data_IF_710880858510
#
_entry.id   IF_710880858510
#
_cell.length_a   1.000
_cell.length_b   1.000
_cell.length_c   1.000
_cell.angle_alpha   90.00
_cell.angle_beta   90.00
_cell.angle_gamma   90.00
#
_symmetry.space_group_name_H-M   'P 1'
#
loop_
_entity.id
_entity.type
_entity.pdbx_description
1 polymer ?
#
# COMPACT_ATOMS: atom_id res chain seq x y z
N UNK A 1 15.04 -31.92 1.49
CA UNK A 1 15.74 -30.93 1.70
C UNK A 1 15.37 -29.87 1.05
N UNK A 2 14.99 -28.45 1.95
CA UNK A 2 14.42 -27.22 0.91
C UNK A 2 15.51 -26.31 0.97
N UNK A 3 15.54 -25.72 -0.63
CA UNK A 3 16.62 -25.52 -0.87
C UNK A 3 16.85 -23.93 0.03
N UNK A 4 17.66 -24.10 0.31
CA UNK A 4 18.21 -22.33 1.21
C UNK A 4 18.40 -21.39 -0.06
N UNK A 5 17.61 -20.16 -0.25
CA UNK A 5 18.01 -19.20 -0.85
C UNK A 5 18.87 -18.23 -0.24
N UNK A 6 19.48 -17.20 -0.80
CA UNK A 6 20.41 -16.08 -0.40
C UNK A 6 20.12 -15.06 -0.95
N UNK A 7 20.18 -15.58 -1.99
CA UNK A 7 19.94 -13.78 -3.49
C UNK A 7 18.54 -14.41 -4.05
N UNK A 8 17.54 -14.02 -3.05
CA UNK A 8 16.08 -13.78 -3.88
C UNK A 8 16.43 -12.33 -5.07
N UNK A 9 15.29 -12.35 -5.86
CA UNK A 9 14.76 -11.31 -6.91
C UNK A 9 13.55 -10.86 -6.19
N UNK A 10 13.03 -9.86 -5.56
CA UNK A 10 12.10 -8.74 -4.90
C UNK A 10 11.45 -8.23 -5.97
N UNK A 11 9.88 -8.88 -6.29
CA UNK A 11 9.62 -8.06 -7.39
C UNK A 11 8.25 -7.46 -6.83
N UNK A 12 8.32 -5.90 -7.47
CA UNK A 12 7.52 -5.37 -6.68
C UNK A 12 7.37 -4.06 -8.10
N UNK A 13 6.18 -2.73 -6.88
CA UNK A 13 6.00 -1.46 -7.63
C UNK A 13 7.40 -0.99 -7.38
N UNK A 14 8.51 -0.94 -6.75
CA UNK A 14 9.58 -0.31 -5.81
C UNK A 14 9.89 1.02 -7.21
N UNK A 15 10.33 2.30 -6.36
CA UNK A 15 11.48 2.96 -7.08
C UNK A 15 10.32 3.97 -8.29
N UNK A 16 8.67 4.14 -7.98
CA UNK A 16 7.54 4.49 -9.08
C UNK A 16 7.35 5.58 -8.12
N UNK A 17 8.50 5.88 -7.00
CA UNK A 17 7.82 7.54 -6.36
C UNK A 17 6.57 7.25 -5.68
N UNK A 18 6.14 6.24 -5.35
CA UNK A 18 4.90 5.88 -4.16
C UNK A 18 5.62 5.31 -3.11
N UNK A 19 5.26 6.08 -1.56
CA UNK A 19 5.40 5.85 -0.36
C UNK A 19 4.70 4.58 0.00
N UNK A 20 4.09 4.21 -0.50
CA UNK A 20 2.90 2.98 -0.36
C UNK A 20 3.53 1.38 -0.53
N UNK A 21 4.34 1.68 -1.84
CA UNK A 21 5.49 0.65 -2.58
C UNK A 21 6.57 0.89 -1.59
N UNK A 22 7.00 1.56 -1.51
CA UNK A 22 8.30 1.71 -0.54
C UNK A 22 8.35 0.94 0.93
N UNK A 23 6.99 1.46 1.61
CA UNK A 23 6.41 0.87 2.74
C UNK A 23 6.16 -0.89 2.37
N UNK A 24 6.09 -1.30 1.31
CA UNK A 24 5.84 -2.77 1.05
C UNK A 24 7.02 -3.18 1.32
N UNK A 25 8.26 -2.58 0.49
CA UNK A 25 9.75 -3.00 0.19
C UNK A 25 10.32 -2.54 1.40
N UNK A 26 10.17 -1.96 2.61
CA UNK A 26 10.83 -2.05 3.82
C UNK A 26 10.20 -2.80 4.44
N UNK A 27 8.79 -3.17 4.74
CA UNK A 27 8.48 -4.34 5.59
C UNK A 27 8.39 -5.82 4.81
N UNK A 28 9.10 -5.83 3.74
CA UNK A 28 9.70 -7.16 3.37
C UNK A 28 10.82 -7.61 3.79
N UNK A 29 11.95 -6.37 3.59
CA UNK A 29 12.89 -6.31 3.87
C UNK A 29 13.07 -6.82 5.56
N UNK A 30 12.42 -6.12 6.42
CA UNK A 30 12.70 -6.40 7.57
C UNK A 30 11.97 -7.80 7.89
N UNK A 31 11.62 -8.54 6.92
CA UNK A 31 10.90 -10.10 7.29
C UNK A 31 11.22 -10.61 7.00
N UNK A 32 12.85 -10.83 5.88
CA UNK A 32 13.64 -11.24 5.61
C UNK A 32 15.18 -12.04 6.15
N UNK A 33 15.10 -13.26 6.14
CA UNK A 33 15.99 -13.97 7.09
C UNK A 33 16.95 -13.45 7.19
N UNK A 34 18.31 -13.65 8.36
CA UNK A 34 19.47 -12.89 8.34
C UNK A 34 20.56 -13.57 7.35
N UNK A 35 21.22 -12.55 6.95
CA UNK A 35 22.03 -13.33 5.86
C UNK A 35 21.58 -13.30 4.33
N UNK A 36 20.58 -12.65 3.89
CA UNK A 36 20.07 -12.85 2.78
C UNK A 36 20.32 -11.72 1.91
N UNK A 37 20.51 -11.43 0.34
CA UNK A 37 21.07 -10.51 -0.27
C UNK A 37 20.41 -10.45 -1.20
N UNK A 38 18.88 -9.53 -1.53
CA UNK A 38 18.25 -9.63 -2.49
C UNK A 38 18.44 -8.56 -3.61
N UNK A 39 18.06 -8.96 -4.86
CA UNK A 39 18.43 -8.45 -5.96
C UNK A 39 16.67 -7.41 -5.90
N UNK A 40 16.63 -6.10 -6.30
CA UNK A 40 14.81 -5.89 -6.31
C UNK A 40 15.16 -5.09 -7.59
N UNK A 41 13.00 -5.41 -8.37
CA UNK A 41 13.32 -4.70 -9.45
C UNK A 41 12.82 -3.58 -9.14
N UNK A 42 13.57 -2.05 -9.73
CA UNK A 42 12.88 -0.61 -9.59
C UNK A 42 12.49 -0.27 -10.77
N UNK A 43 11.75 0.81 -10.50
CA UNK A 43 12.03 1.98 -12.00
C UNK A 43 13.04 2.83 -11.85
N UNK A 44 12.75 3.70 -10.45
CA UNK A 44 14.29 4.31 -9.75
C UNK A 44 15.05 3.79 -10.11
N UNK A 45 16.25 2.99 -10.35
CA UNK A 45 16.93 1.94 -9.83
C UNK A 45 18.07 3.14 -8.53
N UNK A 46 18.49 4.04 -9.12
CA UNK A 46 19.55 4.81 -8.20
C UNK A 46 18.39 4.88 -6.88
N UNK A 47 17.65 5.85 -6.90
CA UNK A 47 16.55 6.50 -5.79
C UNK A 47 16.44 4.90 -4.63
N UNK A 48 15.91 3.60 -5.09
CA UNK A 48 16.00 2.12 -4.28
C UNK A 48 17.69 1.94 -4.07
N UNK A 49 18.48 1.99 -4.74
CA UNK A 49 19.34 1.55 -4.65
C UNK A 49 20.64 2.29 -3.06
N UNK A 50 20.42 3.84 -3.16
CA UNK A 50 20.46 4.94 -2.55
C UNK A 50 19.96 4.49 -1.11
N UNK A 51 18.64 4.37 -1.15
CA UNK A 51 17.78 4.06 0.37
C UNK A 51 17.79 2.80 0.79
N UNK A 52 17.64 1.94 0.04
CA UNK A 52 17.60 0.68 0.67
C UNK A 52 18.98 0.00 0.61
N UNK A 53 19.94 0.64 0.49
CA UNK A 53 21.50 -0.14 -0.03
C UNK A 53 21.37 -1.53 -1.02
N UNK A 54 20.66 -1.54 -1.90
CA UNK A 54 20.57 -3.20 -2.45
C UNK A 54 20.81 -2.96 -3.80
N UNK A 55 21.31 -3.98 -4.45
CA UNK A 55 21.02 -3.92 -6.05
C UNK A 55 19.97 -4.12 -7.06
N UNK A 56 19.85 -3.14 -7.68
CA UNK A 56 18.98 -3.34 -8.45
C UNK A 56 18.64 -3.63 -10.16
N UNK A 57 17.53 -3.71 -10.94
CA UNK A 57 17.36 -4.03 -12.09
C UNK A 57 16.00 -3.21 -12.27
N UNK A 58 16.80 -2.49 -13.73
CA UNK A 58 15.14 -1.73 -14.08
C UNK A 58 14.10 -2.86 -14.64
N UNK A 59 12.81 -2.37 -14.06
CA UNK A 59 11.85 -3.71 -14.36
C UNK A 59 10.59 -2.91 -15.33
N UNK A 60 11.30 -1.66 -16.15
CA UNK A 60 10.62 -1.79 -17.03
C UNK A 60 11.23 -2.54 -18.48
N UNK A 61 12.83 -3.07 -18.41
CA UNK A 61 13.42 -3.75 -19.42
C UNK A 61 13.44 -5.48 -18.60
N UNK A 62 12.02 -5.92 -19.58
CA UNK A 62 11.97 -7.41 -19.30
C UNK A 62 13.25 -8.31 -19.62
N UNK A 63 13.89 -8.08 -20.20
CA UNK A 63 15.25 -8.77 -20.43
C UNK A 63 16.29 -8.62 -19.45
N UNK A 64 16.50 -7.45 -18.72
CA UNK A 64 17.03 -6.80 -17.55
C UNK A 64 16.65 -7.85 -16.22
N UNK A 65 15.54 -7.62 -15.77
CA UNK A 65 14.95 -9.02 -14.69
C UNK A 65 15.13 -10.09 -15.03
N UNK A 66 14.74 -10.51 -16.37
CA UNK A 66 15.25 -11.88 -16.42
C UNK A 66 16.86 -12.30 -16.66
N UNK A 67 17.46 -11.53 -16.85
CA UNK A 67 18.90 -11.83 -16.56
C UNK A 67 19.38 -11.53 -14.98
N UNK A 68 18.77 -10.51 -14.40
CA UNK A 68 18.85 -10.51 -13.12
C UNK A 68 18.45 -11.81 -12.51
N UNK A 69 17.02 -12.36 -12.53
CA UNK A 69 16.26 -13.49 -12.23
C UNK A 69 17.58 -14.60 -12.49
N UNK A 70 18.01 -14.99 -13.34
CA UNK A 70 19.14 -15.92 -13.55
C UNK A 70 20.40 -15.91 -12.81
N UNK A 71 20.63 -15.07 -12.13
CA UNK A 71 21.62 -14.77 -11.17
C UNK A 71 21.20 -14.63 -9.32
N UNK A 72 19.90 -15.00 -10.00
CA UNK A 72 19.04 -15.21 -8.32
C UNK A 72 18.50 -16.39 -7.77
N UNK A 73 18.41 -16.89 -6.68
CA UNK A 73 17.89 -17.97 -6.20
C UNK A 73 16.38 -18.77 -5.84
N UNK A 74 15.65 -17.65 -6.05
CA UNK A 74 13.95 -17.44 -5.68
C UNK A 74 13.67 -16.13 -6.38
N UNK A 75 12.39 -15.88 -6.89
CA UNK A 75 11.81 -15.11 -7.30
C UNK A 75 10.61 -15.01 -5.71
N UNK A 76 11.00 -13.73 -4.69
CA UNK A 76 9.58 -12.92 -4.44
C UNK A 76 8.48 -11.85 -4.90
N UNK A 77 7.29 -12.11 -4.92
CA UNK A 77 6.63 -10.72 -5.28
C UNK A 77 6.20 -10.13 -3.96
N UNK A 78 7.06 -8.83 -3.66
CA UNK A 78 6.56 -8.38 -2.33
C UNK A 78 6.03 -7.40 -2.55
N UNK A 79 4.21 -7.82 -1.78
CA UNK A 79 3.37 -6.98 -1.73
C UNK A 79 2.50 -6.55 -2.35
N UNK A 80 1.70 -5.99 -2.45
CA UNK A 80 0.99 -5.18 -3.29
C UNK A 80 -0.19 -6.42 -3.93
N UNK A 81 -0.86 -5.67 -5.18
CA UNK A 81 -1.97 -6.47 -6.46
C UNK A 81 -0.68 -6.14 -7.68
N UNK A 82 -0.12 -7.32 -7.45
CA UNK A 82 0.70 -7.69 -8.65
C UNK A 82 0.20 -7.77 -9.72
N UNK A 83 -0.85 -9.70 -9.81
CA UNK A 83 -1.65 -10.58 -10.71
C UNK A 83 -3.09 -9.59 -10.78
N UNK A 84 -3.10 -8.67 -11.23
CA UNK A 84 -4.43 -7.95 -11.79
C UNK A 84 -4.49 -7.70 -13.10
N UNK A 85 -5.73 -7.14 -13.48
CA UNK A 85 -6.13 -6.41 -14.35
C UNK A 85 -6.57 -5.63 -14.90
N UNK A 86 -6.76 -4.43 -13.48
CA UNK A 86 -7.15 -3.20 -13.55
C UNK A 86 -6.40 -1.96 -14.42
N UNK A 87 -4.70 -1.79 -14.27
CA UNK A 87 -3.91 -0.90 -14.86
C UNK A 87 -3.94 -1.70 -16.13
N UNK A 88 -3.31 -2.93 -16.60
CA UNK A 88 -3.49 -3.71 -17.63
C UNK A 88 -2.87 -5.00 -17.81
N UNK A 89 -3.62 -5.29 -19.15
CA UNK A 89 -3.10 -7.41 -19.69
C UNK A 89 -2.05 -7.40 -19.58
N UNK A 90 -1.24 -6.16 -20.34
CA UNK A 90 0.97 -6.43 -20.83
C UNK A 90 1.05 -6.48 -19.20
N UNK A 91 0.52 -6.01 -17.64
CA UNK A 91 1.18 -6.15 -16.82
C UNK A 91 1.44 -7.31 -16.15
N UNK A 92 0.22 -8.11 -16.40
CA UNK A 92 -0.11 -9.55 -16.23
C UNK A 92 0.53 -10.13 -16.54
N UNK A 93 0.81 -10.54 -18.07
CA UNK A 93 1.74 -11.15 -18.99
C UNK A 93 3.17 -11.23 -18.51
N UNK A 94 3.64 -9.75 -18.06
CA UNK A 94 5.08 -9.21 -17.58
C UNK A 94 5.31 -10.53 -15.98
N UNK A 95 4.30 -10.23 -16.12
CA UNK A 95 4.78 -10.99 -13.91
C UNK A 95 4.53 -12.67 -14.27
N UNK A 96 3.78 -13.52 -15.38
CA UNK A 96 3.57 -14.62 -15.95
C UNK A 96 4.87 -15.03 -16.73
N UNK A 97 5.46 -13.74 -17.46
CA UNK A 97 6.69 -14.27 -17.83
C UNK A 97 7.73 -14.46 -16.80
N UNK A 98 7.94 -13.91 -15.30
CA UNK A 98 8.61 -13.93 -14.67
C UNK A 98 8.31 -15.16 -13.65
N UNK A 99 7.28 -15.82 -13.63
CA UNK A 99 6.92 -16.78 -13.06
C UNK A 99 7.39 -17.86 -13.59
N UNK A 100 7.17 -17.99 -15.07
CA UNK A 100 7.42 -19.13 -15.88
C UNK A 100 8.54 -19.25 -15.65
N UNK A 101 9.63 -18.31 -16.13
CA UNK A 101 10.76 -18.23 -16.86
C UNK A 101 11.69 -18.82 -15.03
N UNK A 102 11.13 -18.48 -13.83
CA UNK A 102 11.54 -18.48 -12.40
C UNK A 102 11.35 -20.11 -12.73
N UNK A 103 10.26 -21.03 -12.88
CA UNK A 103 10.00 -22.24 -12.81
C UNK A 103 10.63 -22.78 -13.69
N UNK A 104 11.18 -22.19 -15.09
CA UNK A 104 11.74 -23.21 -15.86
C UNK A 104 13.15 -23.05 -15.51
N UNK A 105 13.69 -22.25 -14.55
CA UNK A 105 14.67 -22.48 -14.07
C UNK A 105 15.19 -23.38 -12.66
N UNK A 106 14.03 -23.94 -11.96
CA UNK A 106 14.36 -24.59 -10.94
C UNK A 106 13.88 -23.87 -10.15
N UNK A 107 13.58 -22.23 -9.71
CA UNK A 107 13.36 -21.76 -9.01
C UNK A 107 12.07 -21.51 -7.88
N UNK A 108 12.12 -21.31 -6.68
CA UNK A 108 10.75 -21.41 -6.14
C UNK A 108 10.14 -19.95 -6.40
N UNK A 109 8.71 -20.15 -6.36
CA UNK A 109 8.31 -18.65 -6.47
C UNK A 109 7.23 -18.35 -5.22
N UNK A 110 7.73 -17.26 -4.65
CA UNK A 110 6.58 -16.76 -3.43
C UNK A 110 6.07 -15.77 -3.68
N UNK A 111 4.67 -15.90 -3.18
CA UNK A 111 4.12 -14.79 -2.98
C UNK A 111 3.64 -14.28 -1.60
N UNK A 112 4.58 -12.85 -1.42
CA UNK A 112 4.43 -12.46 0.14
C UNK A 112 3.22 -11.47 -0.11
N UNK A 113 2.45 -11.38 1.48
CA UNK A 113 1.31 -9.86 1.25
C UNK A 113 0.46 -9.66 -0.30
N UNK A 114 0.56 -10.80 -1.05
CA UNK A 114 0.04 -10.49 -2.03
C UNK A 114 -1.32 -10.59 -2.48
N UNK A 115 -1.64 -9.38 -2.51
CA UNK A 115 -3.73 -9.18 -3.05
C UNK A 115 -3.58 -9.85 -4.49
N UNK A 116 -4.83 -10.51 -4.44
CA UNK A 116 -5.11 -11.09 -5.83
C UNK A 116 -6.05 -10.24 -6.63
N UNK A 117 -6.42 -9.37 -7.92
CA UNK A 117 -7.28 -9.44 -8.48
C UNK A 117 -7.22 -7.27 -8.37
N UNK A 118 -8.01 -6.93 -9.08
CA UNK A 118 -9.89 -7.23 -9.54
C UNK A 118 -9.14 -8.06 -11.24
N UNK A 119 -10.06 -9.40 -11.12
CA UNK A 119 -9.22 -10.09 -12.40
C UNK A 119 -10.37 -9.90 -13.50
N UNK A 120 -10.86 -8.84 -13.93
CA UNK A 120 -12.18 -8.82 -15.34
C UNK A 120 -12.45 -9.77 -15.84
N UNK A 121 -11.39 -9.47 -16.70
CA UNK A 121 -11.53 -10.26 -17.68
C UNK A 121 -11.31 -11.82 -17.97
N UNK A 122 -11.84 -12.43 -18.72
CA UNK A 122 -12.18 -13.87 -18.78
C UNK A 122 -10.76 -14.75 -18.76
N UNK A 123 -9.98 -13.88 -20.47
CA UNK A 123 -8.32 -14.45 -20.68
C UNK A 123 -7.23 -14.35 -19.11
N UNK A 124 -7.49 -12.84 -18.79
CA UNK A 124 -7.10 -12.64 -16.95
C UNK A 124 -7.16 -14.11 -16.28
N UNK A 125 -8.12 -14.21 -15.99
CA UNK A 125 -8.60 -15.22 -15.24
C UNK A 125 -7.73 -16.71 -15.68
N UNK A 126 -8.14 -16.98 -16.62
CA UNK A 126 -7.68 -18.62 -17.14
C UNK A 126 -6.20 -18.10 -16.90
N UNK A 127 -5.31 -17.50 -17.45
CA UNK A 127 -4.10 -16.79 -17.04
C UNK A 127 -3.48 -17.19 -15.69
N UNK A 128 -4.02 -16.50 -14.89
CA UNK A 128 -3.35 -16.43 -13.50
C UNK A 128 -4.28 -17.97 -12.99
N UNK A 129 -5.21 -18.59 -13.24
CA UNK A 129 -5.35 -19.85 -13.07
C UNK A 129 -4.23 -20.91 -13.93
N UNK A 130 -3.66 -20.85 -14.50
CA UNK A 130 -2.38 -21.31 -15.14
C UNK A 130 -1.31 -21.22 -14.03
N UNK A 131 -1.23 -19.87 -13.57
CA UNK A 131 -0.10 -19.54 -13.04
C UNK A 131 0.30 -19.85 -11.39
N UNK A 132 -1.04 -20.12 -10.82
CA UNK A 132 -1.40 -20.65 -9.48
C UNK A 132 -0.28 -21.69 -9.27
N UNK A 133 -0.32 -22.95 -9.77
CA UNK A 133 -0.12 -23.79 -9.78
C UNK A 133 2.13 -24.05 -9.93
N UNK A 134 2.03 -22.87 -10.61
CA UNK A 134 3.53 -22.78 -10.39
C UNK A 134 4.13 -21.64 -9.00
N UNK A 135 3.40 -21.29 -8.73
CA UNK A 135 3.96 -20.83 -7.15
C UNK A 135 3.61 -21.62 -6.09
N UNK A 136 5.18 -21.75 -5.08
CA UNK A 136 5.52 -22.71 -4.61
C UNK A 136 4.82 -22.22 -3.15
N UNK A 137 4.61 -21.16 -2.89
CA UNK A 137 4.22 -20.90 -1.68
C UNK A 137 3.48 -19.29 -1.88
N UNK A 138 2.34 -18.99 -0.86
CA UNK A 138 1.78 -18.23 -1.08
C UNK A 138 1.10 -17.33 0.60
N UNK A 139 1.31 -16.33 0.76
CA UNK A 139 0.63 -15.67 2.04
C UNK A 139 0.12 -14.68 1.34
N UNK A 140 -1.37 -14.82 1.48
CA UNK A 140 -2.34 -13.28 1.24
C UNK A 140 -2.20 -12.43 1.85
N UNK A 141 -2.50 -11.01 1.85
CA UNK A 141 -2.54 -9.79 2.68
C UNK A 141 -4.39 -10.28 3.18
N UNK A 142 -4.99 -10.80 2.75
CA UNK A 142 -6.93 -10.36 2.52
C UNK A 142 -7.33 -11.58 2.41
N UNK A 143 -8.23 -11.99 2.97
CA UNK A 143 -9.10 -13.09 2.96
C UNK A 143 -9.91 -13.28 1.14
N UNK A 144 -9.87 -12.39 0.77
CA UNK A 144 -10.44 -12.04 -0.92
C UNK A 144 -9.54 -13.00 -1.76
N UNK A 145 -8.53 -12.33 -1.36
CA UNK A 145 -7.61 -12.50 -2.27
C UNK A 145 -7.52 -13.96 -2.24
N UNK A 146 -7.23 -14.13 -0.96
CA UNK A 146 -7.33 -16.36 -0.58
C UNK A 146 -8.17 -16.84 -1.21
N UNK A 147 -9.59 -16.38 -1.20
CA UNK A 147 -11.30 -17.07 -1.70
C UNK A 147 -10.53 -16.99 -3.14
N UNK A 148 -10.33 -15.48 -3.41
CA UNK A 148 -9.93 -15.87 -5.36
C UNK A 148 -9.42 -16.91 -5.60
N UNK A 149 -8.39 -17.12 -5.19
CA UNK A 149 -6.71 -17.94 -5.59
C UNK A 149 -7.99 -19.63 -5.20
N UNK A 150 -8.39 -19.81 -4.17
CA UNK A 150 -9.20 -20.88 -4.30
C UNK A 150 -10.07 -21.35 -5.15
N UNK A 151 -11.17 -20.45 -5.51
CA UNK A 151 -11.96 -20.54 -6.78
C UNK A 151 -11.30 -20.54 -8.28
N UNK A 152 -10.12 -20.01 -8.35
CA UNK A 152 -9.07 -20.15 -9.67
C UNK A 152 -8.22 -21.38 -9.46
N UNK A 153 -8.45 -22.35 -8.21
CA UNK A 153 -7.84 -23.83 -8.22
C UNK A 153 -6.39 -24.07 -7.79
N UNK A 154 -6.00 -22.91 -6.96
CA UNK A 154 -4.81 -22.92 -6.11
C UNK A 154 -5.29 -23.55 -5.04
N UNK A 155 -5.05 -25.35 -4.64
CA UNK A 155 -5.47 -25.89 -3.33
C UNK A 155 -3.78 -25.39 -2.40
N UNK A 156 -4.21 -24.78 -0.68
CA UNK A 156 -3.35 -24.29 -0.20
C UNK A 156 -2.05 -25.24 -0.07
N UNK A 157 -0.92 -24.91 0.37
CA UNK A 157 0.38 -25.71 0.65
C UNK A 157 0.02 -25.66 2.33
N UNK A 158 1.11 -26.45 2.61
CA UNK A 158 1.46 -26.35 4.44
C UNK A 158 1.99 -24.42 4.38
N UNK A 159 2.72 -23.99 3.89
CA UNK A 159 3.46 -22.76 3.76
C UNK A 159 2.27 -21.96 3.53
N UNK A 160 1.21 -21.61 2.88
CA UNK A 160 0.32 -20.81 2.33
C UNK A 160 -0.79 -20.56 3.43
N UNK A 161 -0.68 -18.74 3.94
CA UNK A 161 -1.28 -18.35 4.52
C UNK A 161 -2.34 -17.09 4.40
N UNK A 162 -2.80 -16.51 5.30
CA UNK A 162 -3.53 -15.79 4.86
C UNK A 162 -3.38 -14.38 6.13
N UNK A 163 -3.05 -13.34 6.24
CA UNK A 163 -2.55 -12.13 6.74
C UNK A 163 -3.23 -11.14 6.58
N UNK A 164 -2.84 -9.88 7.67
CA UNK A 164 -3.35 -8.68 7.07
C UNK A 164 -2.46 -7.53 6.22
N UNK A 165 -2.26 -6.24 5.56
CA UNK A 165 -1.42 -5.54 4.27
C UNK A 165 0.24 -5.48 5.86
N UNK A 166 1.05 -6.20 4.55
CA UNK A 166 2.23 -6.44 5.13
C UNK A 166 3.20 -5.62 5.94
N UNK A 167 2.61 -3.86 5.75
CA UNK A 167 3.00 -2.73 6.04
C UNK A 167 2.30 -2.36 7.63
N UNK A 168 1.61 -2.99 8.18
CA UNK A 168 1.78 -3.60 9.33
C UNK A 168 2.57 -3.82 10.46
N UNK A 169 3.31 -4.45 9.57
CA UNK A 169 4.47 -5.14 10.05
C UNK A 169 5.64 -4.06 10.65
N UNK A 170 5.47 -3.08 9.97
CA UNK A 170 6.36 -2.26 10.37
C UNK A 170 6.52 -1.90 12.10
N UNK A 171 7.55 -1.15 12.62
CA UNK A 171 7.58 -0.70 13.74
C UNK A 171 6.45 0.52 13.85
N UNK A 172 5.48 0.47 15.11
CA UNK A 172 4.78 1.48 15.37
C UNK A 172 5.73 2.63 15.79
N UNK A 173 5.14 3.93 15.89
CA UNK A 173 5.64 5.31 16.52
C UNK A 173 5.05 5.61 17.61
N UNK A 174 5.43 6.59 18.65
CA UNK A 174 4.30 7.07 19.45
C UNK A 174 4.00 8.51 18.62
N UNK A 175 2.57 8.68 18.73
CA UNK A 175 2.11 9.94 18.52
C UNK A 175 2.39 11.07 19.89
N UNK A 176 2.43 11.81 19.16
CA UNK A 176 2.89 13.21 19.51
C UNK A 176 2.03 14.32 18.98
N UNK A 177 0.63 13.74 18.21
CA UNK A 177 0.10 14.82 17.61
C UNK A 177 -1.22 15.86 18.40
N UNK A 178 -0.97 15.95 19.53
CA UNK A 178 -2.27 16.31 20.26
C UNK A 178 -1.85 18.04 19.90
N UNK A 179 -3.48 18.87 19.49
CA UNK A 179 -3.28 20.36 18.78
C UNK A 179 -2.73 20.22 17.44
N UNK A 180 -2.31 19.02 16.51
CA UNK A 180 -1.10 19.37 15.76
C UNK A 180 -2.09 19.59 14.41
N UNK A 181 -1.85 19.47 13.14
CA UNK A 181 -2.19 20.00 11.74
C UNK A 181 -3.30 18.60 11.71
N UNK A 182 -4.20 18.96 10.98
CA UNK A 182 -4.60 17.97 9.91
C UNK A 182 -4.03 17.58 8.59
N UNK A 183 -3.60 16.49 8.80
CA UNK A 183 -2.99 15.82 7.45
C UNK A 183 -4.01 15.18 6.29
N UNK A 184 -3.97 15.35 5.16
CA UNK A 184 -4.85 15.38 4.39
C UNK A 184 -3.72 14.53 2.93
N UNK A 185 -4.21 12.98 2.70
CA UNK A 185 -3.44 12.32 1.91
C UNK A 185 -4.69 11.80 0.91
N UNK A 186 -4.83 12.81 -0.49
CA UNK A 186 -5.66 12.44 -0.89
C UNK A 186 -5.38 12.21 -2.65
N UNK A 187 -5.93 11.59 -3.31
CA UNK A 187 -5.88 11.35 -4.88
C UNK A 187 -7.20 11.81 -6.06
N UNK A 188 -6.61 11.72 -6.96
CA UNK A 188 -7.78 11.84 -7.88
C UNK A 188 -8.28 10.80 -8.29
N UNK A 189 -9.83 10.89 -8.21
CA UNK A 189 -10.63 9.55 -8.47
C UNK A 189 -11.68 10.12 -9.44
N UNK A 190 -12.22 9.32 -10.47
CA UNK A 190 -13.34 9.59 -11.46
C UNK A 190 -14.62 9.19 -10.91
N UNK A 191 -14.80 8.72 -8.87
CA UNK A 191 -15.94 9.05 -8.72
C UNK A 191 -15.98 10.31 -7.70
N UNK A 192 -15.23 11.23 -7.55
CA UNK A 192 -15.27 12.37 -7.39
C UNK A 192 -15.24 13.71 -8.53
N UNK A 193 -16.65 14.20 -8.52
CA UNK A 193 -16.74 15.15 -9.68
C UNK A 193 -16.45 16.46 -9.11
N UNK A 194 -16.86 17.80 -9.39
CA UNK A 194 -16.68 19.06 -8.76
C UNK A 194 -17.63 19.21 -7.80
N UNK A 195 -19.04 18.77 -7.69
CA UNK A 195 -19.83 18.47 -6.46
C UNK A 195 -19.15 18.22 -5.47
N UNK A 196 -18.97 16.64 -5.30
CA UNK A 196 -18.31 15.57 -4.32
C UNK A 196 -16.77 16.38 -3.74
N UNK A 197 -16.07 17.05 -4.70
CA UNK A 197 -14.99 17.80 -4.36
C UNK A 197 -15.19 19.24 -3.61
N UNK A 198 -16.23 19.97 -4.02
CA UNK A 198 -17.09 21.21 -3.53
C UNK A 198 -17.01 20.64 -1.46
N UNK A 199 -17.91 19.39 -1.69
CA UNK A 199 -18.17 18.60 -0.27
C UNK A 199 -17.18 18.71 0.49
N UNK A 200 -16.20 17.73 0.09
CA UNK A 200 -15.28 17.53 1.06
C UNK A 200 -14.55 18.35 1.19
N UNK A 201 -14.30 19.51 0.05
CA UNK A 201 -13.43 20.70 0.35
C UNK A 201 -13.33 21.33 1.30
N UNK A 202 -15.38 21.92 1.34
CA UNK A 202 -16.30 22.58 2.37
C UNK A 202 -16.22 21.78 3.78
N UNK A 203 -16.04 20.51 4.03
CA UNK A 203 -16.12 20.02 5.44
C UNK A 203 -14.68 19.94 5.96
N UNK A 204 -13.39 20.18 4.70
CA UNK A 204 -12.31 19.98 5.71
C UNK A 204 -11.72 21.52 5.82
N UNK A 205 -12.48 22.55 5.21
CA UNK A 205 -12.36 23.77 5.54
C UNK A 205 -13.25 24.51 6.92
N UNK A 206 -14.49 24.02 7.04
CA UNK A 206 -15.16 24.26 8.41
C UNK A 206 -14.28 23.32 9.26
N UNK A 207 -13.55 22.25 9.60
CA UNK A 207 -13.23 21.55 10.11
C UNK A 207 -12.03 22.12 10.65
N UNK A 208 -11.31 22.87 9.87
CA UNK A 208 -9.85 23.66 9.91
C UNK A 208 -10.09 24.82 10.84
N UNK A 209 -11.44 25.29 10.14
CA UNK A 209 -11.13 26.47 10.54
C UNK A 209 -12.03 26.81 12.27
N UNK A 210 -13.03 25.95 11.95
CA UNK A 210 -13.41 25.40 13.85
C UNK A 210 -12.86 25.01 15.08
N UNK A 211 -11.59 24.57 14.74
CA UNK A 211 -10.35 23.67 15.26
C UNK A 211 -9.29 24.33 15.29
N UNK A 212 -9.00 25.71 14.67
CA UNK A 212 -7.96 26.41 14.49
C UNK A 212 -6.70 25.83 13.67
N UNK A 213 -6.88 24.90 13.04
CA UNK A 213 -6.06 23.88 12.49
C UNK A 213 -5.41 24.03 11.26
N UNK A 214 -4.06 24.21 11.08
CA UNK A 214 -3.01 24.28 9.82
C UNK A 214 -3.76 22.89 9.27
N UNK A 215 -3.86 22.70 7.75
CA UNK A 215 -3.36 21.31 6.68
C UNK A 215 -2.13 21.16 6.60
N UNK A 216 -1.87 20.03 6.15
CA UNK A 216 -0.65 19.35 5.54
C UNK A 216 -1.31 18.76 4.21
N UNK A 217 -1.10 18.90 3.13
CA UNK A 217 -1.36 18.46 2.19
C UNK A 217 -0.63 17.19 1.80
N UNK A 218 -0.21 16.48 1.80
CA UNK A 218 0.64 14.86 1.94
C UNK A 218 0.39 14.75 0.53
N UNK A 219 1.27 14.42 -0.51
CA UNK A 219 1.12 13.45 -1.91
C UNK A 219 1.79 11.76 -1.43
N UNK A 220 1.46 10.81 -1.45
CA UNK A 220 1.71 10.29 -1.33
C UNK A 220 1.82 9.17 -2.48
N UNK A 221 2.10 9.49 -3.45
CA UNK A 221 2.22 9.08 -4.87
C UNK A 221 2.67 9.98 -5.75
N UNK A 222 4.33 10.42 -6.25
CA UNK A 222 4.78 11.57 -6.80
C UNK A 222 3.89 11.72 -8.19
N UNK A 223 3.44 11.02 -8.86
CA UNK A 223 3.15 10.94 -10.67
C UNK A 223 2.00 11.24 -10.49
N UNK A 224 0.69 10.92 -8.97
CA UNK A 224 -0.05 10.86 -9.29
C UNK A 224 -0.89 11.88 -8.36
N UNK A 225 -0.60 12.27 -7.53
CA UNK A 225 -0.94 13.12 -6.16
C UNK A 225 -0.12 14.43 -5.78
N UNK A 226 0.57 14.93 -6.58
CA UNK A 226 1.48 16.18 -6.58
C UNK A 226 0.67 17.47 -7.08
N UNK A 227 0.35 17.07 -7.93
CA UNK A 227 -0.47 18.22 -8.91
C UNK A 227 -2.09 18.60 -8.31
N UNK A 228 -2.43 17.25 -7.51
CA UNK A 228 -4.21 17.50 -7.35
C UNK A 228 -4.67 18.67 -6.53
N UNK A 229 -3.60 19.37 -5.62
CA UNK A 229 -3.73 20.47 -5.00
C UNK A 229 -3.78 21.58 -5.94
N UNK A 230 -3.08 21.47 -6.48
CA UNK A 230 -3.23 22.72 -7.37
C UNK A 230 -4.23 22.64 -8.59
N UNK A 231 -4.52 21.19 -8.58
CA UNK A 231 -5.81 21.28 -9.86
C UNK A 231 -7.06 21.61 -9.43
N UNK A 232 -6.94 21.17 -8.28
CA UNK A 232 -8.52 21.35 -7.21
C UNK A 232 -8.46 23.37 -7.06
N UNK A 233 -7.20 23.74 -6.74
CA UNK A 233 -7.31 25.58 -6.68
C UNK A 233 -7.67 26.22 -8.16
N UNK A 234 -6.76 25.55 -9.43
CA UNK A 234 -7.10 26.05 -10.28
C UNK A 234 -8.24 26.11 -11.14
N UNK A 235 -8.74 24.75 -11.07
CA UNK A 235 -10.47 24.61 -11.05
C UNK A 235 -11.67 25.17 -9.96
N UNK A 236 -10.98 26.19 -9.20
CA UNK A 236 -11.98 27.44 -8.33
C UNK A 236 -12.90 26.18 -7.34
N UNK A 237 -12.42 25.52 -7.01
CA UNK A 237 -12.82 24.18 -5.69
C UNK A 237 -12.34 24.62 -4.79
N UNK A 238 -11.52 24.96 -4.66
CA UNK A 238 -10.73 25.37 -2.93
C UNK A 238 -11.61 26.44 -2.57
N UNK A 239 -11.30 26.49 -1.46
CA UNK A 239 -12.32 27.31 0.07
C UNK A 239 -10.76 28.26 0.01
N UNK A 240 -11.29 29.79 0.03
CA UNK A 240 -10.12 30.60 0.21
C UNK A 240 -8.86 30.43 1.39
N UNK A 241 -10.27 30.36 2.46
CA UNK A 241 -9.70 30.20 4.34
C UNK A 241 -9.05 28.81 3.98
N UNK A 242 -8.97 27.88 3.25
CA UNK A 242 -8.64 26.76 3.01
C UNK A 242 -7.76 26.74 2.77
N UNK A 243 -7.21 27.46 1.47
CA UNK A 243 -5.48 27.73 0.75
C UNK A 243 -4.95 28.21 1.46
N UNK A 244 -5.15 29.54 2.61
CA UNK A 244 -4.49 30.32 3.56
C UNK A 244 -3.62 29.40 4.29
N UNK A 245 -4.59 28.10 5.00
CA UNK A 245 -3.96 27.14 5.82
C UNK A 245 -3.33 26.10 5.24
N UNK A 246 -3.65 25.70 3.90
CA UNK A 246 -2.79 24.54 3.67
C UNK A 246 -1.85 24.69 3.24
N UNK A 247 -0.52 23.73 3.79
CA UNK A 247 0.89 23.49 3.00
C UNK A 247 1.06 22.32 2.64
N UNK A 248 1.79 21.96 1.34
CA UNK A 248 1.87 20.79 0.66
C UNK A 248 3.43 20.51 0.96
N UNK A 249 3.12 19.40 1.64
CA UNK A 249 4.83 19.02 2.01
C UNK A 249 4.50 17.69 0.92
N UNK A 250 5.94 17.45 0.54
CA UNK A 250 6.57 16.19 -0.21
C UNK A 250 7.23 15.26 0.88
N UNK A 251 7.28 14.55 1.10
CA UNK A 251 8.06 13.28 1.79
C UNK A 251 8.87 12.39 0.82
N UNK A 252 10.29 12.11 1.14
CA UNK A 252 11.39 11.50 0.30
C UNK A 252 11.02 10.28 0.98
N UNK A 253 10.83 9.93 1.72
CA UNK A 253 10.93 8.17 2.65
C UNK A 253 9.84 8.03 3.01
N UNK A 254 9.57 6.57 3.60
CA UNK A 254 8.42 6.30 4.45
C UNK A 254 8.91 6.85 6.25
N UNK A 255 9.69 6.72 6.61
CA UNK A 255 10.59 7.60 7.40
C UNK A 255 9.53 8.88 8.36
N UNK A 256 10.26 9.92 6.76
CA UNK A 256 9.65 11.07 6.96
C UNK A 256 8.12 11.35 7.22
N UNK A 257 7.56 10.76 6.05
CA UNK A 257 5.96 10.30 6.31
C UNK A 257 5.46 10.06 7.32
N UNK A 258 5.99 9.21 8.73
CA UNK A 258 5.63 9.07 9.82
C UNK A 258 5.93 9.66 10.22
N UNK A 259 6.58 10.53 10.34
CA UNK A 259 7.51 11.53 11.40
C UNK A 259 6.33 12.58 11.25
N UNK A 260 6.19 12.91 9.63
CA UNK A 260 4.69 13.98 9.78
C UNK A 260 3.33 13.33 10.25
N UNK A 261 2.85 11.98 10.02
CA UNK A 261 1.99 11.34 10.81
C UNK A 261 1.95 11.34 12.26
N UNK A 262 2.97 11.30 12.89
CA UNK A 262 3.27 11.10 14.60
C UNK A 262 2.77 12.63 15.12
N UNK A 263 2.99 13.14 14.26
CA UNK A 263 2.48 14.74 14.74
C UNK A 263 1.19 15.26 14.03
N UNK A 264 0.88 14.43 13.62
CA UNK A 264 -1.20 15.02 13.50
C UNK A 264 -2.26 15.37 14.20
N UNK A 265 -2.63 15.94 14.33
CA UNK A 265 -4.07 15.50 15.30
C UNK A 265 -4.95 15.19 14.16
N UNK A 266 -4.81 14.64 12.92
CA UNK A 266 -6.01 13.68 12.29
C UNK A 266 -5.22 13.61 10.75
N UNK A 267 -5.00 12.10 10.81
CA UNK A 267 -4.53 11.72 9.09
C UNK A 267 -6.40 11.16 8.37
N UNK A 268 -6.34 12.09 6.99
CA UNK A 268 -7.82 12.34 6.56
C UNK A 268 -6.81 11.36 5.07
N UNK A 269 -7.33 10.32 4.85
CA UNK A 269 -6.39 9.27 3.84
C UNK A 269 -7.12 8.95 3.20
N UNK A 270 -7.45 8.70 1.56
CA UNK A 270 -7.77 8.10 0.29
C UNK A 270 -6.94 6.63 -0.12
N UNK A 271 -5.44 7.11 0.16
CA UNK A 271 -4.71 5.69 -0.15
C UNK A 271 -4.75 4.93 0.83
N UNK A 272 -4.42 3.50 0.63
CA UNK A 272 -4.52 3.00 1.95
C UNK A 272 -3.06 3.24 2.54
N UNK A 273 -2.04 2.97 2.32
CA UNK A 273 -0.53 2.91 3.07
C UNK A 273 -1.11 4.43 3.32
N UNK A 274 -1.64 5.52 3.39
CA UNK A 274 -1.55 6.64 4.25
C UNK A 274 -2.15 6.47 5.28
N UNK A 275 -2.94 5.88 5.63
CA UNK A 275 -4.64 5.09 6.16
C UNK A 275 -3.42 4.30 7.32
N UNK A 276 -2.97 3.28 6.86
CA UNK A 276 -2.06 2.05 7.51
C UNK A 276 -0.72 2.44 7.87
N UNK A 277 0.02 3.62 7.96
CA UNK A 277 1.40 4.26 7.98
C UNK A 277 0.92 5.25 9.33
N UNK A 278 -0.26 6.61 8.73
CA UNK A 278 -0.81 7.19 9.84
C UNK A 278 -1.75 6.53 10.85
N UNK A 279 -2.31 5.05 11.06
CA UNK A 279 -2.52 4.12 12.29
C UNK A 279 -1.29 3.52 12.76
N UNK A 280 0.13 3.60 12.33
CA UNK A 280 1.24 2.99 13.05
C UNK A 280 1.72 4.16 13.42
N UNK A 281 2.09 5.27 12.89
CA UNK A 281 2.31 6.44 13.40
C UNK A 281 1.51 6.82 14.90
N UNK A 282 0.30 5.90 15.11
CA UNK A 282 -0.15 6.49 16.30
C UNK A 282 -1.13 7.79 15.90
N UNK A 283 -1.65 8.16 15.16
CA UNK A 283 -1.93 9.08 14.68
C UNK A 283 -3.72 8.95 14.65
N UNK A 284 -4.48 9.86 15.28
CA UNK A 284 -6.07 9.63 14.20
C UNK A 284 -6.14 9.77 13.23
N UNK A 285 -6.99 8.68 12.70
CA UNK A 285 -7.30 8.52 11.15
C UNK A 285 -8.50 8.20 10.52
N UNK A 286 -9.20 8.78 9.54
CA UNK A 286 -10.53 8.67 9.15
C UNK A 286 -10.03 8.40 7.78
N UNK A 287 -10.96 7.26 6.89
CA UNK A 287 -10.83 6.95 5.72
C UNK A 287 -11.60 7.54 4.73
N UNK A 288 -11.27 7.70 3.18
CA UNK A 288 -12.41 8.00 2.39
C UNK A 288 -12.10 7.16 1.42
N UNK A 289 -13.20 6.07 1.17
CA UNK A 289 -12.80 4.85 0.46
C UNK A 289 -13.45 5.07 -0.92
N UNK A 290 -12.50 4.51 -1.87
CA UNK A 290 -12.73 4.53 -3.33
C UNK A 290 -12.61 3.25 -3.84
N UNK A 291 -12.03 2.50 -3.30
CA UNK A 291 -11.32 0.66 -3.03
C UNK A 291 -11.57 0.15 -2.14
N UNK A 292 -12.37 -1.14 -2.31
CA UNK A 292 -12.48 -2.05 -1.18
C UNK A 292 -11.45 -2.01 -0.17
N UNK A 293 -10.25 -2.29 -0.33
CA UNK A 293 -9.29 -2.60 0.81
C UNK A 293 -9.06 -1.13 1.51
N UNK A 294 -9.17 0.10 1.09
CA UNK A 294 -9.37 1.05 2.15
C UNK A 294 -10.33 0.60 3.12
N UNK A 295 -11.54 0.61 2.51
CA UNK A 295 -12.45 0.66 3.65
C UNK A 295 -12.34 -0.81 4.32
N UNK A 296 -11.68 -1.94 4.16
CA UNK A 296 -11.24 -3.40 4.74
C UNK A 296 -10.07 -2.58 5.65
N UNK A 297 -9.37 -2.06 5.52
CA UNK A 297 -8.26 -1.15 6.43
C UNK A 297 -8.81 -0.13 7.59
N UNK A 298 -9.69 0.42 7.00
CA UNK A 298 -10.79 1.01 8.12
C UNK A 298 -11.53 0.04 8.87
N UNK A 299 -12.13 -0.48 8.95
CA UNK A 299 -12.78 -1.60 9.84
C UNK A 299 -11.87 -2.49 10.74
N UNK A 300 -10.88 -2.67 9.97
CA UNK A 300 -10.00 -3.47 10.80
C UNK A 300 -9.35 -2.72 11.99
N UNK A 301 -9.33 -1.39 11.42
CA UNK A 301 -9.16 -0.23 12.48
C UNK A 301 -9.90 0.21 13.62
N UNK A 302 -11.38 0.35 13.18
CA UNK A 302 -12.69 0.68 13.70
C UNK A 302 -12.50 2.27 13.61
N UNK A 303 -11.85 2.81 12.52
CA UNK A 303 -12.15 4.21 12.00
C UNK A 303 -13.25 4.25 10.98
N UNK A 304 -13.58 5.96 10.97
CA UNK A 304 -14.42 6.47 10.56
C UNK A 304 -13.99 6.17 9.15
N UNK A 305 -15.03 5.68 8.08
CA UNK A 305 -14.67 5.17 6.58
C UNK A 305 -16.09 5.91 5.85
N UNK A 306 -15.77 6.65 4.72
CA UNK A 306 -16.21 7.60 3.87
C UNK A 306 -16.26 6.54 2.42
N UNK A 307 -17.44 6.07 2.56
CA UNK A 307 -17.64 5.09 0.74
C UNK A 307 -17.77 6.24 -0.56
N UNK A 308 -16.63 6.53 -1.13
CA UNK A 308 -17.10 7.50 -2.19
C UNK A 308 -17.77 7.38 -2.90
N UNK A 309 -18.70 5.67 -3.18
CA UNK A 309 -19.48 5.45 -4.25
C UNK A 309 -21.00 5.51 -4.00
N UNK A 310 -21.34 6.29 -2.95
CA UNK A 310 -22.11 6.37 -2.32
C UNK A 310 -22.45 7.73 -2.30
N UNK A 311 -23.27 8.15 -1.98
CA UNK A 311 -24.17 9.63 -1.62
C UNK A 311 -23.19 10.76 -0.14
N UNK A 312 -22.16 11.63 -0.73
CA UNK A 312 -21.83 12.09 0.45
C UNK A 312 -22.46 12.65 1.87
N UNK A 313 -22.33 13.14 2.67
CA UNK A 313 -23.33 13.55 3.57
C UNK A 313 -22.70 15.15 3.13
N UNK A 314 -23.79 15.82 3.94
CA UNK A 314 -23.69 17.32 3.42
C UNK A 314 -22.08 18.16 4.05
N UNK A 315 -21.32 18.93 4.16
CA UNK A 315 -20.10 18.94 4.63
C UNK A 315 -19.89 19.73 6.00
N UNK A 316 -20.96 20.10 7.08
CA UNK A 316 -21.44 20.04 8.20
C UNK A 316 -20.85 18.76 9.02
N UNK A 317 -21.83 18.26 8.23
CA UNK A 317 -22.21 16.66 9.08
C UNK A 317 -20.81 15.44 8.89
N UNK A 318 -20.02 16.31 7.46
CA UNK A 318 -18.49 15.26 7.43
C UNK A 318 -17.75 15.91 8.49
N UNK A 319 -18.03 17.34 8.65
CA UNK A 319 -17.03 17.99 9.47
C UNK A 319 -17.02 17.57 11.26
N UNK A 320 -18.44 17.38 11.61
CA UNK A 320 -18.78 17.15 12.78
C UNK A 320 -18.05 15.33 12.86
N UNK A 321 -17.91 14.40 12.01
CA UNK A 321 -17.87 13.31 12.03
C UNK A 321 -16.34 13.40 12.38
N UNK A 322 -15.64 14.19 11.48
CA UNK A 322 -14.11 13.81 11.31
C UNK A 322 -13.49 14.91 12.89
N UNK A 323 -13.93 15.96 13.32
CA UNK A 323 -14.38 16.44 14.73
C UNK A 323 -14.01 15.78 15.84
N UNK A 324 -14.75 14.57 16.19
CA UNK A 324 -15.00 13.46 16.52
C UNK A 324 -13.61 12.44 17.04
N UNK A 325 -13.12 12.26 15.90
CA UNK A 325 -11.76 11.57 15.93
C UNK A 325 -10.61 12.34 16.31
N UNK A 326 -10.90 13.77 16.05
CA UNK A 326 -9.67 14.51 15.95
C UNK A 326 -8.75 14.40 17.28
N UNK A 327 -7.44 14.47 17.44
CA UNK A 327 -6.81 13.83 18.92
C UNK A 327 -7.40 12.69 19.36
N UNK A 328 -7.76 11.79 18.92
CA UNK A 328 -8.15 10.55 19.41
C UNK A 328 -7.69 9.56 18.26
N UNK A 329 -6.52 8.85 19.01
CA UNK A 329 -5.74 7.86 18.81
C UNK A 329 -6.44 6.40 18.25
N UNK A 330 -5.83 5.67 17.65
CA UNK A 330 -6.56 4.53 17.48
C UNK A 330 -6.43 3.46 18.53
N UNK A 331 -7.51 2.55 18.32
CA UNK A 331 -7.12 1.45 20.37
C UNK A 331 -5.94 0.41 19.59
N UNK A 332 -4.84 0.40 20.75
CA UNK A 332 -3.88 -0.49 20.47
C UNK A 332 -4.06 -1.79 19.98
N UNK A 333 -5.57 -2.26 20.66
CA UNK A 333 -5.98 -3.55 20.51
C UNK A 333 -5.81 -3.66 18.77
N UNK A 334 -6.51 -2.91 17.75
CA UNK A 334 -6.89 -3.10 16.49
C UNK A 334 -5.46 -3.08 15.79
N UNK A 335 -4.51 -2.18 16.29
CA UNK A 335 -2.99 -1.93 15.49
C UNK A 335 -2.51 -3.60 15.94
N UNK A 336 -2.36 -4.41 17.46
CA UNK A 336 -1.61 -5.35 17.41
C UNK A 336 -2.19 -6.64 17.23
N UNK A 337 -4.19 -6.72 16.94
CA UNK A 337 -4.29 -7.35 16.23
C UNK A 337 -4.03 -7.48 14.41
N UNK A 338 -3.75 -6.54 13.88
CA UNK A 338 -3.79 -6.05 12.55
C UNK A 338 -1.92 -6.64 12.08
N UNK A 339 -1.07 -5.72 12.86
CA UNK A 339 0.29 -6.71 13.21
C UNK A 339 0.70 -7.82 13.64
N UNK A 340 -0.11 -8.44 14.37
CA UNK A 340 -0.32 -9.94 14.21
C UNK A 340 -0.38 -10.51 12.77
N UNK A 341 -1.41 -10.34 12.59
CA UNK A 341 -1.85 -10.69 10.88
C UNK A 341 -0.51 -10.52 10.29
N UNK A 342 -0.04 -8.84 10.15
CA UNK A 342 1.30 -8.94 9.21
C UNK A 342 2.22 -10.33 9.69
N UNK A 343 2.53 -10.61 10.56
CA UNK A 343 3.67 -11.70 10.87
C UNK A 343 3.50 -13.24 10.14
N UNK A 344 2.32 -13.51 9.67
CA UNK A 344 2.18 -14.73 9.06
C UNK A 344 3.02 -14.63 7.77
N UNK A 345 3.05 -13.37 7.38
CA UNK A 345 4.11 -13.20 5.70
C UNK A 345 5.52 -13.58 5.90
N UNK A 346 5.57 -13.31 7.57
CA UNK A 346 7.46 -13.92 8.06
C UNK A 346 7.34 -15.30 8.07
N UNK A 347 6.71 -15.80 7.98
CA UNK A 347 6.12 -17.64 8.33
C UNK A 347 6.63 -18.21 7.05
N UNK A 348 5.92 -17.53 5.76
CA UNK A 348 6.05 -18.01 4.58
C UNK A 348 7.81 -17.83 4.52
N UNK A 349 8.57 -16.99 4.48
CA UNK A 349 9.79 -16.11 3.83
C UNK A 349 10.80 -17.45 4.68
N UNK A 350 10.52 -17.45 6.00
CA UNK A 350 11.42 -18.41 7.13
C UNK A 350 10.76 -20.09 6.22
N UNK A 351 9.86 -20.45 5.97
CA UNK A 351 9.36 -22.24 6.09
C UNK A 351 10.17 -22.24 4.31
N UNK A 352 10.04 -21.11 3.55
CA UNK A 352 10.51 -21.58 1.90
C UNK A 352 12.33 -21.57 2.12
N UNK A 353 12.94 -21.04 3.32
CA UNK A 353 14.32 -20.98 3.36
C UNK A 353 14.96 -22.15 4.55
N UNK A 354 13.94 -22.75 5.60
CA UNK A 354 13.88 -23.80 6.24
C UNK A 354 15.13 -24.92 5.54
N UNK A 355 16.48 -25.53 6.31
CA UNK A 355 16.59 -26.57 5.64
C UNK A 355 15.40 -28.24 5.38
#
# INVERSE_FOLDING_TARGET
>A
MGRTWAHPLLCGYYGEHNLGDDALLEALLLQLPPGVQPWVTAADQALVEQQFKLRSCNRHRLVAVLAALSRCDALIFGGGSLLQDSTSFRSLLYYAALIISARLQGKPVLLWGQGLGPLRRRRSRLLVRGLLPLVTAACWRDPDSAALAGRLGRRPGASDGVGSDPVWGLPPQQWRGLGGAIVVSWRSTPLLKAGQWRLLLGALCALAENTDRAVIWLPFHAGQDVDLFRQLERAGLMPAALTQRTEVMECGSVTDAMTVFSRAGLVLAMRLHALILGALAGSPVAALSYDPKVAAAAAGLSCPCLPLNQPLPEAAELSDIWQQVLDVPPEPKHLRSLAEGATQHRRLLRSAVAP
#
